data_IF_407121104143
#
_entry.id   IF_407121104143
#
_cell.length_a   1.000
_cell.length_b   1.000
_cell.length_c   1.000
_cell.angle_alpha   90.00
_cell.angle_beta   90.00
_cell.angle_gamma   90.00
#
_symmetry.space_group_name_H-M   'P 1'
#
loop_
_entity.id
_entity.type
_entity.pdbx_description
1 polymer ?
#
# COMPACT_ATOMS: atom_id res chain seq x y z
N UNK A 1 16.69 -3.86 -9.61
CA UNK A 1 15.71 -2.84 -9.29
C UNK A 1 15.79 -2.65 -7.81
N UNK A 2 15.00 -1.16 -7.53
CA UNK A 2 14.42 -1.16 -6.14
C UNK A 2 12.84 -1.33 -5.88
N UNK A 3 12.52 -1.57 -4.86
CA UNK A 3 10.60 -1.94 -4.70
C UNK A 3 10.46 -1.07 -4.20
N UNK A 4 9.10 -0.52 -4.66
CA UNK A 4 8.10 0.39 -3.49
C UNK A 4 6.85 -0.58 -3.54
N UNK A 5 6.08 -0.33 -2.50
CA UNK A 5 5.24 -0.50 -1.82
C UNK A 5 4.09 0.46 -1.53
N UNK A 6 3.10 0.21 -2.08
CA UNK A 6 2.31 1.50 -2.33
C UNK A 6 1.06 0.62 -1.78
N UNK A 7 0.57 1.38 -1.03
CA UNK A 7 -0.92 1.36 -0.47
C UNK A 7 -2.18 2.04 -0.90
N UNK A 8 -3.26 1.17 -0.97
CA UNK A 8 -4.76 1.86 -1.42
C UNK A 8 -4.38 2.47 -3.16
N UNK A 9 -3.65 1.87 -3.95
CA UNK A 9 -2.64 1.96 -4.99
C UNK A 9 -4.26 1.58 -6.05
N UNK A 10 -4.91 0.72 -5.91
CA UNK A 10 -5.82 0.68 -7.04
C UNK A 10 -6.71 1.73 -7.46
N UNK A 11 -6.59 2.84 -7.23
CA UNK A 11 -6.78 4.24 -8.31
C UNK A 11 -6.40 5.69 -7.55
N UNK A 12 -6.43 6.34 -8.36
CA UNK A 12 -6.47 8.07 -8.29
C UNK A 12 -5.06 8.13 -7.59
N UNK A 13 -4.39 8.77 -6.57
CA UNK A 13 -3.59 9.30 -6.37
C UNK A 13 -2.47 7.60 -6.20
N UNK A 14 -3.00 7.15 -5.52
CA UNK A 14 -1.96 5.98 -5.51
C UNK A 14 -1.76 4.79 -6.72
N UNK A 15 -2.81 5.18 -7.73
CA UNK A 15 -2.45 4.71 -9.00
C UNK A 15 -1.25 5.25 -9.99
N UNK A 16 -1.26 6.12 -9.88
CA UNK A 16 -0.72 7.66 -10.29
C UNK A 16 0.53 7.24 -9.69
N UNK A 17 0.88 7.46 -8.60
CA UNK A 17 2.01 6.95 -7.59
C UNK A 17 3.01 5.40 -7.93
N UNK A 18 1.71 4.64 -8.30
CA UNK A 18 2.25 3.07 -8.20
C UNK A 18 2.91 3.32 -9.90
N UNK A 19 2.29 3.72 -10.96
CA UNK A 19 2.58 3.72 -12.13
C UNK A 19 3.99 4.62 -12.71
N UNK A 20 4.28 5.88 -11.65
CA UNK A 20 5.37 7.03 -11.25
C UNK A 20 6.43 6.37 -11.02
N UNK A 21 6.08 5.64 -10.01
CA UNK A 21 7.40 4.71 -9.43
C UNK A 21 7.87 3.63 -10.35
N UNK A 22 7.06 3.28 -11.24
CA UNK A 22 7.23 1.87 -11.83
C UNK A 22 7.97 2.34 -13.39
N UNK A 23 7.80 3.32 -13.42
CA UNK A 23 8.39 3.88 -14.98
C UNK A 23 10.01 4.61 -14.79
N UNK A 24 10.05 4.85 -13.36
CA UNK A 24 10.73 5.38 -13.08
C UNK A 24 12.06 4.54 -12.71
N UNK A 25 12.00 3.14 -12.82
CA UNK A 25 12.58 1.83 -12.85
C UNK A 25 12.44 1.16 -11.45
N UNK A 26 11.22 0.99 -10.39
CA UNK A 26 10.72 0.70 -9.60
C UNK A 26 10.15 -0.49 -9.81
N UNK A 27 10.01 -2.25 -8.83
CA UNK A 27 9.08 -3.28 -8.94
C UNK A 27 8.24 -2.13 -8.06
N UNK A 28 6.79 -2.56 -8.67
CA UNK A 28 5.57 -1.50 -7.63
C UNK A 28 4.96 -3.10 -6.65
N UNK A 29 5.12 -3.19 -6.14
CA UNK A 29 3.69 -3.93 -4.93
C UNK A 29 2.64 -3.05 -4.65
N UNK A 30 1.26 -3.41 -5.58
CA UNK A 30 -0.28 -2.78 -5.74
C UNK A 30 -0.85 -3.21 -4.47
N UNK A 31 -0.91 -2.58 -3.35
CA UNK A 31 -1.80 -2.63 -2.21
C UNK A 31 -3.10 -2.29 -2.40
N UNK A 32 -4.27 -3.34 -2.45
CA UNK A 32 -5.54 -2.60 -2.82
C UNK A 32 -6.72 -3.35 -1.78
N UNK A 33 -7.84 -3.35 -1.79
CA UNK A 33 -8.57 -3.88 -0.99
C UNK A 33 -9.60 -5.26 -1.47
N UNK A 34 -9.13 -5.38 -2.51
CA UNK A 34 -10.01 -6.65 -3.82
C UNK A 34 -8.64 -6.63 -4.33
N UNK A 35 -9.19 -7.82 -5.27
CA UNK A 35 -8.31 -8.80 -6.01
C UNK A 35 -8.01 -7.77 -7.35
N UNK A 36 -6.85 -7.85 -8.31
CA UNK A 36 -6.74 -7.00 -9.25
C UNK A 36 -8.07 -7.11 -10.53
N UNK A 37 -8.50 -8.20 -10.65
CA UNK A 37 -9.67 -8.37 -11.61
C UNK A 37 -10.67 -7.56 -11.56
N UNK A 38 -10.75 -6.97 -10.00
CA UNK A 38 -12.01 -6.26 -9.65
C UNK A 38 -11.58 -4.19 -10.47
N UNK A 39 -10.43 -4.42 -10.79
CA UNK A 39 -9.62 -3.01 -11.34
C UNK A 39 -9.54 -2.46 -12.64
N UNK A 40 -9.87 -3.38 -13.84
CA UNK A 40 -9.40 -3.74 -15.01
C UNK A 40 -9.21 -2.30 -15.79
N UNK A 41 -9.14 -1.35 -15.52
CA UNK A 41 -8.84 -0.20 -15.58
C UNK A 41 -7.50 0.40 -15.01
N UNK A 42 -7.35 0.14 -14.36
CA UNK A 42 -5.92 0.41 -13.28
C UNK A 42 -5.29 -0.73 -13.80
N UNK A 43 -5.38 -1.61 -14.11
CA UNK A 43 -4.62 -2.74 -14.81
C UNK A 43 -3.82 -2.50 -16.24
N UNK A 44 -4.70 -2.09 -16.93
CA UNK A 44 -4.48 -1.43 -18.13
C UNK A 44 -3.53 -0.22 -18.35
N UNK A 45 -3.59 0.39 -17.16
CA UNK A 45 -3.02 1.54 -16.96
C UNK A 45 -1.39 1.14 -16.91
N UNK A 46 -1.70 -0.10 -15.77
CA UNK A 46 0.27 -0.42 -15.08
C UNK A 46 0.86 -1.43 -16.31
N UNK A 47 -0.32 -2.08 -16.96
CA UNK A 47 0.31 -3.01 -18.23
C UNK A 47 0.66 -1.99 -19.42
N UNK A 48 0.17 -0.97 -19.80
CA UNK A 48 0.45 0.09 -20.53
C UNK A 48 1.55 0.83 -20.56
N UNK A 49 1.73 1.28 -19.44
CA UNK A 49 3.13 1.60 -18.87
C UNK A 49 4.18 0.93 -18.98
N UNK A 50 4.02 -0.50 -19.21
CA UNK A 50 5.11 -1.28 -19.35
C UNK A 50 5.48 -1.80 -18.00
N UNK A 51 5.45 -1.58 -16.79
CA UNK A 51 6.00 -1.76 -15.46
C UNK A 51 6.27 -2.72 -14.81
N UNK A 52 7.49 -3.20 -13.84
CA UNK A 52 7.08 -4.56 -13.20
C UNK A 52 6.07 -4.27 -11.94
N UNK A 53 5.15 -5.01 -12.11
CA UNK A 53 4.27 -4.71 -10.34
C UNK A 53 3.69 -6.18 -9.95
N UNK A 54 3.19 -6.06 -8.74
CA UNK A 54 2.79 -7.21 -8.19
C UNK A 54 1.53 -6.47 -7.42
N UNK A 55 0.14 -7.20 -7.56
CA UNK A 55 -1.37 -6.93 -7.18
C UNK A 55 -1.38 -7.27 -5.96
N UNK A 56 -1.48 -6.97 -4.54
CA UNK A 56 -1.77 -7.59 -3.43
C UNK A 56 -3.08 -7.49 -2.45
N UNK A 57 -4.32 -8.62 -2.37
CA UNK A 57 -5.58 -7.84 -2.24
C UNK A 57 -5.51 -8.02 -0.49
N UNK A 58 -6.00 -7.14 0.15
CA UNK A 58 -6.05 -7.34 1.61
C UNK A 58 -6.44 -5.44 2.06
N UNK A 59 -6.73 -5.81 3.10
CA UNK A 59 -7.46 -4.63 4.19
C UNK A 59 -5.85 -3.93 5.05
N UNK A 60 -5.79 -2.85 4.88
CA UNK A 60 -4.51 -2.08 5.74
C UNK A 60 -4.92 -2.01 7.27
N UNK A 61 -6.64 -2.19 7.55
CA UNK A 61 -7.40 -2.48 8.69
C UNK A 61 -6.87 -3.42 9.45
N UNK A 62 -6.84 -4.66 8.99
CA UNK A 62 -6.32 -6.13 9.23
C UNK A 62 -4.79 -6.25 9.24
N UNK A 63 -4.26 -6.83 10.64
CA UNK A 63 -2.66 -7.14 10.91
C UNK A 63 -2.10 -8.23 10.04
N UNK A 64 -2.93 -9.22 9.86
CA UNK A 64 -2.62 -10.54 9.21
C UNK A 64 -2.27 -9.59 7.78
N UNK A 65 -3.11 -9.14 7.02
CA UNK A 65 -3.27 -8.67 5.64
C UNK A 65 -1.69 -7.98 5.37
N UNK A 66 -1.62 -7.23 6.56
CA UNK A 66 -0.46 -6.17 6.58
C UNK A 66 0.66 -6.62 6.36
N UNK A 67 0.80 -8.00 7.88
CA UNK A 67 1.83 -8.62 7.84
C UNK A 67 2.47 -9.99 6.21
N UNK A 68 1.72 -10.36 5.78
CA UNK A 68 1.36 -10.77 4.59
C UNK A 68 1.57 -10.04 3.55
N UNK A 69 1.33 -8.89 3.34
CA UNK A 69 1.50 -8.67 2.29
C UNK A 69 2.78 -7.84 2.19
N UNK A 70 3.57 -7.44 3.50
CA UNK A 70 4.94 -7.05 3.55
C UNK A 70 6.02 -8.48 2.77
N UNK A 71 5.79 -9.34 3.52
CA UNK A 71 6.24 -10.66 3.36
C UNK A 71 6.38 -10.96 2.06
N UNK A 72 4.96 -11.06 1.57
CA UNK A 72 4.78 -11.74 0.19
C UNK A 72 5.84 -10.93 -1.19
N UNK A 73 5.41 -9.34 -0.52
CA UNK A 73 5.82 -8.46 -1.87
C UNK A 73 7.95 -8.37 -1.50
N UNK A 74 8.31 -9.01 -0.46
CA UNK A 74 9.78 -9.10 -0.19
C UNK A 74 9.86 -10.13 -0.66
N UNK A 75 9.37 -11.54 -0.35
CA UNK A 75 9.79 -12.59 -0.96
C UNK A 75 9.66 -12.64 -2.93
N UNK A 76 9.01 -11.82 -3.55
CA UNK A 76 8.56 -11.90 -4.86
C UNK A 76 9.65 -11.17 -5.35
N UNK A 77 10.19 -9.62 -4.75
CA UNK A 77 11.18 -8.76 -5.21
C UNK A 77 12.66 -8.23 -4.77
N UNK A 78 12.74 -9.17 -3.58
CA UNK A 78 13.80 -9.57 -2.83
C UNK A 78 13.98 -8.38 -1.74
N UNK A 79 13.65 -7.18 -1.80
CA UNK A 79 13.73 -6.36 -0.96
C UNK A 79 12.59 -5.35 -0.90
N UNK A 80 12.00 -4.69 0.10
CA UNK A 80 11.25 -3.26 -0.42
C UNK A 80 11.90 -2.44 0.39
N UNK A 81 12.19 -1.07 -0.76
CA UNK A 81 12.95 -0.20 -0.69
C UNK A 81 11.98 1.67 -0.01
N UNK A 82 10.99 1.32 -0.77
CA UNK A 82 9.92 2.65 -0.34
C UNK A 82 8.78 1.52 0.27
N UNK A 83 8.02 2.39 1.00
CA UNK A 83 6.54 2.18 1.33
C UNK A 83 6.26 3.75 1.02
N UNK A 84 5.12 3.49 0.24
CA UNK A 84 3.77 4.91 0.21
C UNK A 84 2.98 4.61 1.11
N UNK A 85 2.29 5.06 1.84
CA UNK A 85 0.83 5.55 2.97
C UNK A 85 0.07 5.50 2.20
N UNK A 86 -0.49 5.49 1.35
CA UNK A 86 -2.14 6.28 0.61
C UNK A 86 -2.65 5.63 0.89
N UNK A 87 -3.04 4.34 1.28
CA UNK A 87 -4.35 4.22 1.84
C UNK A 87 -5.08 4.99 3.10
N UNK A 88 -6.40 5.45 2.59
CA UNK A 88 -7.38 5.68 3.47
C UNK A 88 -8.77 5.73 3.05
N UNK A 89 -9.55 5.79 3.75
CA UNK A 89 -10.98 5.76 3.91
C UNK A 89 -11.57 6.73 4.39
N UNK A 90 -12.91 7.23 3.59
CA UNK A 90 -14.01 8.41 4.38
C UNK A 90 -15.06 7.93 5.18
N UNK A 91 -15.77 8.27 6.40
CA UNK A 91 -17.07 7.05 6.71
C UNK A 91 -17.61 7.11 5.77
N UNK A 92 -18.55 5.84 5.92
CA UNK A 92 -19.21 4.75 4.57
C UNK A 92 -20.48 5.92 5.06
N UNK A 93 -21.37 6.36 5.94
CA UNK A 93 -22.14 6.98 6.14
C UNK A 93 -21.77 8.89 6.65
N UNK A 94 -21.31 9.76 5.36
CA UNK A 94 -21.28 11.12 6.31
C UNK A 94 -22.62 11.76 6.92
N UNK A 95 -21.97 11.79 8.53
CA UNK A 95 -23.35 12.14 9.44
C UNK A 95 -22.50 13.79 10.36
N UNK A 96 -23.16 14.39 10.76
CA UNK A 96 -23.21 15.55 11.91
C UNK A 96 -22.53 14.74 12.63
N UNK A 97 -21.76 15.86 13.64
CA UNK A 97 -20.38 15.00 14.53
C UNK A 97 -21.52 14.21 15.72
N UNK A 98 -22.54 14.88 16.11
CA UNK A 98 -23.86 14.62 17.11
C UNK A 98 -24.09 12.97 16.42
N UNK A 99 -24.70 12.61 15.59
CA UNK A 99 -25.06 11.42 14.51
C UNK A 99 -23.99 10.47 14.67
N UNK A 100 -22.42 10.96 14.64
CA UNK A 100 -21.30 10.03 14.43
C UNK A 100 -21.62 9.04 15.26
N UNK A 101 -21.41 7.52 14.76
CA UNK A 101 -21.21 6.61 15.55
C UNK A 101 -20.07 5.81 16.06
N UNK A 102 -19.75 5.25 16.95
CA UNK A 102 -18.25 4.50 17.02
C UNK A 102 -17.88 3.79 16.27
N UNK A 103 -18.63 2.94 15.63
CA UNK A 103 -18.42 2.31 14.35
C UNK A 103 -17.48 2.91 13.50
N UNK A 104 -18.59 4.21 13.06
CA UNK A 104 -18.28 4.69 11.80
C UNK A 104 -16.44 5.75 12.36
N UNK A 105 -16.08 6.18 13.46
CA UNK A 105 -14.94 6.44 14.07
C UNK A 105 -13.45 5.29 13.77
N UNK A 106 -14.52 4.02 14.37
CA UNK A 106 -13.43 3.07 14.50
C UNK A 106 -12.57 2.51 12.95
N UNK A 107 -14.00 2.28 12.25
CA UNK A 107 -13.21 2.11 10.97
C UNK A 107 -12.53 3.17 9.94
N UNK A 108 -12.84 4.94 10.20
CA UNK A 108 -11.93 5.50 10.09
C UNK A 108 -10.69 5.51 10.65
N UNK A 109 -10.72 5.51 11.84
CA UNK A 109 -9.04 5.59 12.57
C UNK A 109 -8.49 4.21 12.49
N UNK A 110 -9.36 3.28 12.40
CA UNK A 110 -8.77 2.29 11.82
C UNK A 110 -7.69 1.66 10.90
N UNK A 111 -8.51 2.45 9.58
CA UNK A 111 -7.52 2.33 8.87
C UNK A 111 -6.92 3.60 8.34
N UNK A 112 -6.59 4.95 8.37
CA UNK A 112 -6.26 5.71 8.38
C UNK A 112 -4.91 6.14 9.23
N UNK A 113 -5.33 5.64 10.42
CA UNK A 113 -4.32 6.23 11.98
C UNK A 113 -4.07 4.77 12.14
N UNK A 114 -4.36 3.76 12.77
CA UNK A 114 -3.85 2.39 12.86
C UNK A 114 -3.33 1.42 11.60
N UNK A 115 -4.18 1.36 10.71
CA UNK A 115 -3.51 0.72 9.64
C UNK A 115 -2.13 1.23 8.90
N UNK A 116 -1.98 3.04 8.94
CA UNK A 116 -0.97 3.15 8.13
C UNK A 116 0.27 3.03 9.48
N UNK A 117 0.12 3.32 10.15
CA UNK A 117 1.41 3.38 11.91
C UNK A 117 1.30 1.95 11.97
N UNK A 118 0.45 0.98 11.81
CA UNK A 118 1.20 -0.76 11.46
C UNK A 118 1.37 -1.55 10.48
N UNK A 119 1.19 -0.85 9.31
CA UNK A 119 2.10 -0.88 8.01
C UNK A 119 3.06 -0.62 7.82
N UNK A 120 3.57 0.56 8.19
CA UNK A 120 4.89 1.46 8.71
C UNK A 120 5.95 0.22 8.97
N UNK A 121 5.11 0.13 10.54
CA UNK A 121 5.86 -0.88 11.47
C UNK A 121 6.31 -2.33 10.46
N UNK A 122 5.48 -2.44 9.97
CA UNK A 122 5.76 -3.95 9.23
C UNK A 122 6.65 -3.96 8.49
N UNK A 123 6.62 -2.35 7.47
CA UNK A 123 7.72 -2.53 6.37
C UNK A 123 8.90 -2.18 6.81
N UNK A 124 8.96 -1.08 8.22
CA UNK A 124 10.67 -0.84 8.59
C UNK A 124 11.19 -2.05 9.00
N UNK A 125 9.98 -3.19 9.57
CA UNK A 125 10.78 -4.79 10.39
C UNK A 125 11.48 -5.11 9.16
N UNK A 126 10.87 -5.11 7.97
CA UNK A 126 11.71 -5.76 6.84
C UNK A 126 13.08 -5.26 6.11
N UNK A 127 12.60 -3.35 6.49
CA UNK A 127 13.71 -2.81 5.52
C UNK A 127 14.96 -3.08 6.96
N UNK A 128 14.73 -3.12 8.33
CA UNK A 128 15.96 -3.12 8.75
C UNK A 128 16.68 -4.75 8.55
N UNK A 129 16.31 -5.52 7.81
CA UNK A 129 16.93 -7.00 7.77
C UNK A 129 17.61 -6.91 6.66
N UNK A 130 17.69 -5.63 6.08
CA UNK A 130 18.37 -5.59 4.44
C UNK A 130 19.61 -4.54 4.60
N UNK A 131 20.26 -4.39 3.62
CA UNK A 131 21.81 -3.57 3.12
C UNK A 131 21.06 -2.93 3.21
N UNK A 132 22.19 -1.53 3.83
CA UNK A 132 22.27 -0.32 3.79
C UNK A 132 22.83 -0.03 2.41
N UNK A 133 21.74 0.90 1.18
CA UNK A 133 22.23 1.84 0.24
C UNK A 133 22.35 3.13 0.42
N UNK A 134 23.36 3.74 0.19
CA UNK A 134 23.01 5.03 0.55
C UNK A 134 23.05 5.88 2.00
N UNK A 135 23.19 5.01 2.86
CA UNK A 135 23.50 5.54 4.04
C UNK A 135 21.92 5.29 4.62
N UNK A 136 20.78 4.26 4.08
CA UNK A 136 19.41 4.01 4.41
C UNK A 136 19.46 2.98 4.11
N UNK A 137 18.41 1.94 4.71
CA UNK A 137 17.76 0.76 4.44
C UNK A 137 16.24 1.16 3.90
N UNK A 138 15.73 1.82 3.82
CA UNK A 138 14.35 2.07 3.26
C UNK A 138 14.14 3.61 2.95
N UNK A 139 13.00 3.99 2.60
CA UNK A 139 12.15 5.48 2.84
C UNK A 139 10.97 5.12 3.03
N UNK A 140 10.11 6.08 3.95
CA UNK A 140 8.72 5.55 4.27
C UNK A 140 8.30 7.44 4.04
#
# INVERSE_FOLDING_TARGET
MKTALVTGASRGIGLAIARELGINGYHVAVMATRDESFYPESTKILLEAGISYAWYAGDIGKSEDRIRIVREAAEKFGEIHVLVNNAGVAPKVRADLLEMTEESFDYVIGTNTKGNMFMTQAAARQMMKQPVYGGKRGTI
#
